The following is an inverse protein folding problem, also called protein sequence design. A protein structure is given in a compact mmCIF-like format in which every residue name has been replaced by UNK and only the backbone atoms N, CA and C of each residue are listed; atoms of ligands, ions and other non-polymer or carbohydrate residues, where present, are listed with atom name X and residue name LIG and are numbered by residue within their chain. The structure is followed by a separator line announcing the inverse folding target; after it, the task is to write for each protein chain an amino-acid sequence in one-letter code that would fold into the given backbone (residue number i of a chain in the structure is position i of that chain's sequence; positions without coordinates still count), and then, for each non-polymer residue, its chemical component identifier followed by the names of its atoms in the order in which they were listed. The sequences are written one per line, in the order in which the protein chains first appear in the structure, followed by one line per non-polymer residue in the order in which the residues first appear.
data_IF_584285524378
#
_entry.id   IF_584285524378
#
_cell.length_a   1.000
_cell.length_b   1.000
_cell.length_c   1.000
_cell.angle_alpha   90.00
_cell.angle_beta   90.00
_cell.angle_gamma   90.00
#
_symmetry.space_group_name_H-M   'P 1'
#
loop_
_entity.id
_entity.type
_entity.pdbx_description
1 polymer ?
#
# COMPACT_ATOMS: atom_id res chain seq x y z
N UNK A 1 10.74 37.82 -58.01
CA UNK A 1 10.26 38.82 -56.88
C UNK A 1 9.11 38.23 -55.81
N UNK A 2 9.98 37.60 -54.90
CA UNK A 2 10.32 38.28 -53.81
C UNK A 2 8.88 38.97 -52.91
N UNK A 3 9.12 38.79 -51.72
CA UNK A 3 8.28 39.13 -50.68
C UNK A 3 7.14 39.01 -49.96
N UNK A 4 6.27 38.34 -49.21
CA UNK A 4 6.57 37.65 -47.71
C UNK A 4 6.35 39.26 -46.63
N UNK A 5 4.78 39.09 -46.39
CA UNK A 5 4.51 39.58 -44.73
C UNK A 5 2.93 38.58 -44.45
N UNK A 6 2.96 38.03 -43.89
CA UNK A 6 3.01 37.87 -42.41
C UNK A 6 2.09 38.70 -41.51
N UNK A 7 1.55 37.60 -40.53
CA UNK A 7 0.66 37.72 -38.85
C UNK A 7 -0.75 37.41 -39.30
N UNK A 8 -1.44 37.01 -38.18
CA UNK A 8 -0.97 36.39 -37.05
C UNK A 8 -2.49 35.75 -36.64
N UNK A 9 -2.57 34.33 -36.57
CA UNK A 9 -3.42 34.26 -35.86
C UNK A 9 -3.16 34.07 -34.26
N UNK A 10 -3.96 34.47 -33.65
CA UNK A 10 -4.21 34.44 -32.04
C UNK A 10 -4.25 32.79 -31.26
N UNK A 11 -3.45 32.12 -30.71
CA UNK A 11 -3.50 31.31 -30.38
C UNK A 11 -3.17 31.62 -28.86
N UNK A 12 -4.78 31.89 -28.69
CA UNK A 12 -4.96 31.92 -26.72
C UNK A 12 -4.25 30.85 -26.40
N UNK A 13 -2.74 30.89 -25.54
CA UNK A 13 -2.36 30.47 -24.54
C UNK A 13 -3.16 30.17 -23.03
N UNK A 14 -3.44 29.09 -23.04
CA UNK A 14 -4.74 28.57 -21.87
C UNK A 14 -3.31 28.71 -20.87
N UNK A 15 -2.86 29.63 -20.21
CA UNK A 15 -2.30 29.78 -19.22
C UNK A 15 -3.31 28.86 -18.14
N UNK A 16 -2.95 27.36 -17.88
CA UNK A 16 -3.07 26.60 -16.70
C UNK A 16 -2.61 26.98 -15.50
N UNK A 17 -3.69 27.81 -14.51
CA UNK A 17 -3.01 28.71 -13.45
C UNK A 17 -3.03 27.28 -12.54
N UNK A 18 -1.78 27.23 -12.02
CA UNK A 18 -1.65 26.77 -10.52
C UNK A 18 -2.18 27.05 -9.49
N UNK A 19 -3.42 26.48 -9.12
CA UNK A 19 -4.39 26.69 -8.29
C UNK A 19 -3.94 25.79 -6.99
N UNK A 20 -3.12 25.82 -6.09
CA UNK A 20 -2.65 25.21 -4.57
C UNK A 20 -4.04 24.88 -4.09
N UNK A 21 -4.57 23.39 -4.38
CA UNK A 21 -5.86 22.93 -3.55
C UNK A 21 -5.34 22.95 -2.22
N UNK A 22 -5.23 23.72 -1.14
CA UNK A 22 -5.11 23.50 0.01
C UNK A 22 -6.06 22.33 0.62
N UNK A 23 -5.42 22.14 1.88
CA UNK A 23 -6.29 21.00 2.03
C UNK A 23 -7.45 20.89 2.61
N UNK A 24 -8.69 22.30 2.74
CA UNK A 24 -9.98 22.00 3.15
C UNK A 24 -11.24 21.76 2.09
N UNK A 25 -10.89 21.18 1.44
CA UNK A 25 -11.93 20.16 0.11
C UNK A 25 -11.91 18.95 0.34
N UNK A 26 -11.72 18.07 1.67
CA UNK A 26 -11.92 16.93 1.85
C UNK A 26 -12.85 16.92 2.63
N UNK A 27 -14.32 17.34 2.29
CA UNK A 27 -15.58 17.02 3.21
C UNK A 27 -16.38 16.65 2.08
N UNK A 28 -16.09 16.46 0.90
CA UNK A 28 -17.51 15.33 0.15
C UNK A 28 -17.34 13.82 1.00
N UNK A 29 -18.83 13.64 0.78
CA UNK A 29 -19.70 12.94 1.24
C UNK A 29 -18.98 11.24 2.05
N UNK A 30 -18.31 11.57 3.24
CA UNK A 30 -18.17 10.03 3.93
C UNK A 30 -19.24 8.82 3.77
N UNK A 31 -19.04 7.88 2.52
CA UNK A 31 -20.07 6.72 2.95
C UNK A 31 -19.67 6.01 3.85
N UNK A 32 -20.54 6.16 4.53
CA UNK A 32 -20.42 5.56 6.04
C UNK A 32 -20.98 4.10 5.87
N UNK A 33 -19.96 3.21 5.52
CA UNK A 33 -20.12 1.39 5.74
C UNK A 33 -20.24 1.30 7.33
N UNK A 34 -20.89 0.31 7.48
CA UNK A 34 -21.26 -0.19 8.93
C UNK A 34 -20.00 0.20 9.89
N UNK A 35 -20.39 0.78 10.93
CA UNK A 35 -19.41 1.57 12.26
C UNK A 35 -18.73 0.33 12.72
N UNK A 36 -19.58 -1.41 12.35
CA UNK A 36 -18.97 -2.19 13.22
C UNK A 36 -17.63 -2.92 12.67
N UNK A 37 -17.47 -2.63 11.64
CA UNK A 37 -15.95 -3.43 10.60
C UNK A 37 -14.88 -2.45 11.27
N UNK A 38 -14.46 -1.29 11.43
CA UNK A 38 -13.78 -0.73 12.29
C UNK A 38 -13.22 -1.00 13.43
N UNK A 39 -14.61 -1.36 14.82
CA UNK A 39 -14.80 -1.92 16.05
C UNK A 39 -14.10 -3.23 15.78
N UNK A 40 -14.76 -3.88 14.73
CA UNK A 40 -14.29 -5.83 14.77
C UNK A 40 -12.80 -5.69 14.50
N UNK A 41 -12.12 -4.17 13.46
CA UNK A 41 -10.81 -4.98 13.20
C UNK A 41 -9.58 -4.76 14.10
N UNK A 42 -10.22 -3.86 15.45
CA UNK A 42 -9.61 -3.62 16.81
C UNK A 42 -9.30 -5.26 17.22
N UNK A 43 -10.27 -6.08 16.99
CA UNK A 43 -9.54 -7.51 17.98
C UNK A 43 -8.55 -8.21 17.09
N UNK A 44 -8.23 -7.71 16.11
CA UNK A 44 -7.38 -8.55 15.22
C UNK A 44 -6.21 -8.45 15.35
N UNK A 45 -5.18 -8.99 15.17
CA UNK A 45 -3.68 -8.64 14.41
C UNK A 45 -3.58 -8.90 12.92
N UNK A 46 -3.41 -7.13 12.10
CA UNK A 46 -3.62 -7.41 11.35
C UNK A 46 -2.29 -7.78 10.45
N UNK A 47 -2.12 -8.76 9.39
CA UNK A 47 -0.86 -9.39 8.89
C UNK A 47 -0.71 -8.47 7.31
N UNK A 48 0.26 -7.65 7.03
CA UNK A 48 0.42 -6.91 5.74
C UNK A 48 1.31 -7.97 5.03
N UNK A 49 0.66 -8.47 3.98
CA UNK A 49 1.58 -8.60 3.12
C UNK A 49 1.98 -7.77 1.48
N UNK A 50 3.07 -7.67 1.25
CA UNK A 50 3.28 -6.33 -0.20
C UNK A 50 4.41 -6.74 -1.05
N UNK A 51 4.18 -6.27 -2.04
CA UNK A 51 4.95 -7.03 -3.06
C UNK A 51 4.67 -6.44 -4.62
N UNK A 52 5.18 -7.51 -5.43
CA UNK A 52 5.31 -6.95 -6.63
C UNK A 52 3.75 -7.83 -7.03
N UNK A 53 3.14 -6.84 -7.78
CA UNK A 53 1.96 -6.96 -8.81
C UNK A 53 1.49 -7.88 -9.93
N UNK A 54 0.55 -7.93 -10.41
CA UNK A 54 0.39 -9.42 -11.82
C UNK A 54 1.94 -9.20 -12.57
N UNK A 55 3.31 -8.58 -12.72
CA UNK A 55 4.29 -8.87 -13.44
C UNK A 55 5.23 -9.51 -12.42
N UNK A 56 4.80 -9.79 -11.84
CA UNK A 56 5.84 -10.82 -11.11
C UNK A 56 5.53 -12.24 -11.47
N UNK A 57 7.01 -12.81 -12.41
CA UNK A 57 6.56 -13.86 -13.27
C UNK A 57 7.20 -15.42 -12.08
N UNK A 58 7.73 -15.44 -10.34
CA UNK A 58 7.42 -16.30 -9.72
C UNK A 58 5.97 -16.70 -9.43
N UNK A 59 6.47 -18.53 -8.87
CA UNK A 59 5.12 -19.20 -9.19
C UNK A 59 4.61 -18.62 -7.61
N UNK A 60 3.39 -18.39 -7.76
CA UNK A 60 2.71 -17.85 -6.39
C UNK A 60 2.41 -18.94 -5.27
N UNK A 61 2.32 -19.86 -5.49
CA UNK A 61 2.69 -21.32 -4.70
C UNK A 61 3.59 -21.32 -4.10
N UNK A 62 4.89 -21.23 -4.61
CA UNK A 62 6.09 -21.07 -4.01
C UNK A 62 6.54 -19.64 -2.92
N UNK A 63 5.98 -18.54 -3.64
CA UNK A 63 6.51 -17.47 -2.47
C UNK A 63 5.24 -17.78 -1.28
N UNK A 64 4.21 -17.89 -1.56
CA UNK A 64 3.33 -18.15 -0.70
C UNK A 64 3.37 -19.54 0.53
N UNK A 65 4.39 -20.34 -0.01
CA UNK A 65 4.77 -21.45 0.70
C UNK A 65 6.09 -21.26 1.59
N UNK A 66 6.69 -19.95 1.10
CA UNK A 66 8.17 -19.43 2.02
C UNK A 66 7.45 -18.39 2.60
N UNK A 67 6.16 -17.71 2.00
CA UNK A 67 5.87 -16.63 3.25
C UNK A 67 4.76 -17.16 4.64
N UNK A 68 4.37 -18.35 4.44
CA UNK A 68 3.75 -19.26 5.42
C UNK A 68 5.16 -19.77 6.59
N UNK A 69 5.90 -20.41 6.07
CA UNK A 69 7.39 -20.59 6.96
C UNK A 69 8.01 -19.34 7.79
N UNK A 70 8.28 -18.09 7.03
CA UNK A 70 8.92 -16.93 7.47
C UNK A 70 7.85 -16.52 9.02
N UNK A 71 6.74 -16.58 8.15
CA UNK A 71 5.30 -15.91 9.52
C UNK A 71 5.37 -16.98 10.53
N UNK A 72 5.26 -18.01 10.46
CA UNK A 72 5.35 -19.23 11.48
C UNK A 72 6.75 -19.12 12.21
N UNK A 73 7.91 -19.14 11.63
CA UNK A 73 9.27 -18.85 12.33
C UNK A 73 9.19 -17.63 13.25
N UNK A 74 8.44 -16.23 12.36
CA UNK A 74 8.19 -15.00 13.28
C UNK A 74 7.45 -15.60 14.44
N UNK A 75 6.29 -15.72 14.14
CA UNK A 75 5.11 -15.89 15.24
C UNK A 75 5.71 -16.92 16.30
N UNK A 76 6.24 -17.53 15.93
CA UNK A 76 7.05 -18.97 17.04
C UNK A 76 7.72 -18.08 18.00
N UNK A 77 8.62 -17.14 18.21
CA UNK A 77 8.99 -16.45 18.36
C UNK A 77 9.01 -15.19 19.33
N UNK A 78 7.46 -14.27 18.24
CA UNK A 78 6.39 -13.29 18.63
C UNK A 78 4.75 -13.79 18.50
N UNK A 79 4.78 -14.31 19.23
CA UNK A 79 3.06 -14.83 19.06
C UNK A 79 2.61 -13.40 19.18
N UNK A 80 1.41 -13.40 18.16
CA UNK A 80 0.41 -12.47 18.17
C UNK A 80 -0.46 -12.86 19.47
N UNK A 81 -1.16 -11.99 20.33
CA UNK A 81 -1.85 -12.13 21.42
C UNK A 81 -3.75 -11.77 20.77
N UNK A 82 -3.74 -11.08 19.20
CA UNK A 82 -5.22 -11.26 19.02
C UNK A 82 -5.48 -12.47 17.21
N UNK A 83 -6.66 -12.98 17.06
CA UNK A 83 -6.43 -13.44 16.00
C UNK A 83 -6.03 -12.93 15.14
N UNK A 84 -5.82 -13.41 13.73
CA UNK A 84 -4.83 -12.77 12.79
C UNK A 84 -5.76 -12.76 11.61
N UNK A 85 -5.52 -11.43 10.87
CA UNK A 85 -6.77 -11.13 9.38
C UNK A 85 -5.44 -10.74 8.44
N UNK A 86 -5.43 -10.92 7.43
CA UNK A 86 -4.08 -10.41 6.03
C UNK A 86 -4.93 -9.44 5.45
N UNK A 87 -4.17 -8.11 6.02
CA UNK A 87 -4.63 -7.22 5.43
C UNK A 87 -4.18 -7.21 3.59
N UNK A 88 -5.46 -6.77 2.63
CA UNK A 88 -4.99 -6.46 1.32
C UNK A 88 -5.75 -5.15 0.82
N UNK A 89 -5.35 -4.49 -0.03
CA UNK A 89 -4.95 -3.36 -0.68
C UNK A 89 -5.32 -2.75 -2.07
N UNK A 90 -7.02 -3.55 -2.34
CA UNK A 90 -7.40 -3.76 -3.39
C UNK A 90 -6.51 -3.82 -5.08
N UNK A 91 -5.99 -4.88 -4.40
CA UNK A 91 -5.36 -5.76 -6.18
C UNK A 91 -6.66 -6.15 -6.54
N UNK A 92 -6.63 -5.91 -8.11
CA UNK A 92 -7.53 -7.05 -9.15
C UNK A 92 -7.10 -8.48 -9.04
N UNK A 93 -7.75 -9.19 -8.65
CA UNK A 93 -7.50 -10.70 -9.06
C UNK A 93 -6.88 -11.24 -10.44
N UNK A 94 -5.32 -11.40 -9.88
CA UNK A 94 -4.35 -12.15 -10.95
C UNK A 94 -4.35 -13.56 -11.17
N UNK A 95 -3.31 -14.07 -12.02
CA UNK A 95 -3.16 -15.37 -11.46
C UNK A 95 -1.96 -15.06 -10.93
N UNK A 96 -1.04 -14.27 -10.80
CA UNK A 96 0.91 -14.09 -10.53
C UNK A 96 0.56 -12.87 -9.80
N UNK A 97 1.81 -12.66 -8.56
CA UNK A 97 1.71 -11.70 -7.48
C UNK A 97 0.66 -11.84 -6.85
N UNK A 98 0.82 -10.65 -6.08
CA UNK A 98 0.02 -10.52 -4.89
C UNK A 98 -1.19 -10.61 -4.40
N UNK A 99 -2.30 -10.50 -5.36
CA UNK A 99 -3.47 -10.88 -5.63
C UNK A 99 -3.23 -12.79 -5.92
N UNK A 100 -2.27 -13.35 -6.50
CA UNK A 100 -2.27 -14.42 -6.25
C UNK A 100 -1.94 -15.43 -5.09
N UNK A 101 -0.91 -14.56 -4.42
CA UNK A 101 -0.27 -15.16 -3.21
C UNK A 101 -1.03 -14.82 -1.83
N UNK A 102 -1.70 -14.09 -1.51
CA UNK A 102 -2.51 -13.79 -0.30
C UNK A 102 -3.40 -14.34 -0.53
N UNK A 103 -4.41 -14.83 -0.98
CA UNK A 103 -5.06 -16.49 -0.67
C UNK A 103 -4.51 -17.31 -0.44
N UNK A 104 -3.64 -17.78 -0.75
CA UNK A 104 -2.74 -19.32 -0.88
C UNK A 104 -2.10 -19.22 1.00
N UNK A 105 -1.58 -17.88 1.30
CA UNK A 105 -1.20 -17.85 2.69
C UNK A 105 -2.46 -17.48 3.45
N UNK A 106 -3.86 -17.20 3.08
CA UNK A 106 -5.21 -17.17 4.12
C UNK A 106 -5.62 -18.58 4.23
N UNK A 107 -5.55 -19.61 3.36
CA UNK A 107 -5.67 -20.49 3.42
C UNK A 107 -4.79 -21.65 3.98
N UNK A 108 -3.54 -21.40 3.77
CA UNK A 108 -2.67 -22.11 4.66
C UNK A 108 -2.91 -21.90 6.17
N UNK A 109 -3.03 -20.69 6.89
CA UNK A 109 -3.39 -20.47 7.48
C UNK A 109 -4.91 -20.47 8.81
N UNK A 110 -6.19 -20.55 7.30
CA UNK A 110 -7.12 -20.73 8.13
C UNK A 110 -7.63 -19.53 8.39
N UNK A 111 -7.19 -18.24 7.90
CA UNK A 111 -7.44 -17.04 8.25
C UNK A 111 -8.53 -16.18 6.92
N UNK A 112 -8.93 -15.45 7.85
CA UNK A 112 -9.67 -14.31 6.97
C UNK A 112 -9.03 -13.14 6.38
N UNK A 113 -9.49 -12.49 5.33
CA UNK A 113 -8.77 -11.28 4.85
C UNK A 113 -9.17 -10.22 5.11
N UNK A 114 -9.10 -8.84 5.47
CA UNK A 114 -9.54 -7.69 5.42
C UNK A 114 -9.38 -6.83 4.05
N UNK A 115 -10.29 -6.22 3.68
CA UNK A 115 -9.84 -5.23 2.57
C UNK A 115 -9.76 -4.09 3.37
N UNK A 116 -8.69 -3.31 2.57
CA UNK A 116 -8.95 -1.75 2.35
C UNK A 116 -8.71 -1.24 0.86
N UNK A 117 -9.70 -0.23 0.63
CA UNK A 117 -9.98 0.52 -1.06
C UNK A 117 -9.50 1.78 -0.71
N UNK A 118 -9.27 2.19 -1.26
CA UNK A 118 -9.45 3.69 -1.97
C UNK A 118 -10.96 4.21 -2.04
N UNK A 119 -11.99 5.18 -1.56
CA UNK A 119 -12.68 5.77 -1.70
C UNK A 119 -12.57 6.18 -3.34
N UNK A 120 -14.02 5.60 -3.59
CA UNK A 120 -14.35 5.92 -4.97
C UNK A 120 -14.20 7.45 -5.83
N UNK A 121 -14.07 8.69 -4.67
CA UNK A 121 -13.53 9.73 -5.54
C UNK A 121 -12.32 9.61 -5.19
N UNK A 122 -11.63 9.07 -5.07
CA UNK A 122 -10.04 9.14 -5.50
C UNK A 122 -9.76 8.33 -6.09
N UNK A 123 -10.14 7.09 -6.79
CA UNK A 123 -9.78 5.88 -7.60
C UNK A 123 -11.18 5.02 -8.12
N UNK A 124 -12.01 5.79 -8.87
CA UNK A 124 -13.67 4.74 -9.37
C UNK A 124 -13.66 3.27 -8.95
N UNK A 125 -12.43 3.11 -10.56
CA UNK A 125 -11.78 1.50 -10.35
C UNK A 125 -11.49 0.50 -9.17
N UNK A 126 -10.96 1.33 -8.74
CA UNK A 126 -9.92 0.64 -7.80
C UNK A 126 -10.81 -0.49 -6.61
N UNK A 127 -11.95 -0.18 -5.46
CA UNK A 127 -12.84 -1.04 -5.01
C UNK A 127 -13.75 -1.78 -5.93
N UNK A 128 -14.26 -1.48 -7.25
CA UNK A 128 -14.71 -1.92 -8.49
C UNK A 128 -13.88 -3.23 -8.50
N UNK A 129 -12.76 -3.31 -8.42
CA UNK A 129 -11.93 -4.07 -9.20
C UNK A 129 -11.54 -4.99 -8.02
N UNK A 130 -11.42 -4.98 -6.90
CA UNK A 130 -10.48 -5.11 -5.59
C UNK A 130 -10.98 -6.90 -5.54
N UNK A 131 -10.08 -7.89 -5.32
CA UNK A 131 -10.42 -9.23 -5.20
C UNK A 131 -11.36 -9.44 -3.37
N UNK A 132 -12.15 -9.91 -3.47
CA UNK A 132 -12.94 -9.99 -2.33
C UNK A 132 -13.23 -11.45 -1.57
N UNK A 133 -12.75 -12.68 -2.63
CA UNK A 133 -12.62 -14.02 -2.35
C UNK A 133 -12.13 -14.24 -0.93
N UNK A 134 -13.04 -14.60 0.07
CA UNK A 134 -12.48 -14.74 1.53
C UNK A 134 -12.74 -13.48 3.05
N UNK A 135 -13.04 -12.21 1.86
CA UNK A 135 -12.91 -11.67 2.71
C UNK A 135 -14.21 -10.82 3.88
N UNK A 136 -13.93 -10.94 5.02
CA UNK A 136 -14.74 -10.68 6.31
C UNK A 136 -14.69 -9.65 6.92
N UNK A 137 -14.26 -8.62 6.18
CA UNK A 137 -13.80 -7.29 6.85
C UNK A 137 -13.84 -6.32 5.49
N UNK A 138 -14.50 -5.35 5.74
CA UNK A 138 -14.09 -4.16 4.00
C UNK A 138 -14.01 -2.86 4.95
N UNK A 139 -13.32 -1.84 4.27
CA UNK A 139 -12.81 -0.78 5.33
C UNK A 139 -12.52 0.33 3.62
N UNK A 140 -12.71 1.68 3.71
CA UNK A 140 -12.34 2.50 3.14
C UNK A 140 -10.94 3.30 3.76
N UNK A 141 -10.11 3.91 2.87
CA UNK A 141 -8.87 4.72 3.20
C UNK A 141 -9.35 5.56 3.76
N UNK A 142 -10.66 6.48 3.87
CA UNK A 142 -10.78 7.30 4.55
C UNK A 142 -11.18 7.34 6.05
N UNK A 143 -11.93 5.98 6.06
CA UNK A 143 -11.68 5.32 7.74
C UNK A 143 -10.43 5.18 8.16
N UNK A 144 -9.28 4.63 7.69
CA UNK A 144 -7.92 4.39 8.17
C UNK A 144 -7.58 6.03 8.32
N UNK A 145 -7.86 7.37 7.63
CA UNK A 145 -7.58 8.77 7.83
C UNK A 145 -8.24 8.77 8.92
N UNK A 146 -9.48 8.55 9.28
CA UNK A 146 -10.29 9.06 10.47
C UNK A 146 -9.41 8.55 11.22
N UNK A 147 -9.12 7.35 12.06
CA UNK A 147 -8.43 6.54 12.88
C UNK A 147 -7.43 7.41 13.37
N UNK A 148 -6.27 7.46 12.54
CA UNK A 148 -4.86 8.46 12.21
C UNK A 148 -5.49 9.65 13.02
N UNK A 149 -6.17 10.22 12.11
CA UNK A 149 -6.36 11.82 12.62
C UNK A 149 -7.40 12.05 14.62
N UNK A 150 -7.52 10.59 14.81
CA UNK A 150 -7.95 10.50 16.24
C UNK A 150 -7.20 10.44 17.03
N UNK A 151 -6.06 9.62 16.31
CA UNK A 151 -4.96 8.94 17.74
C UNK A 151 -4.05 10.47 17.66
N UNK A 152 -3.47 10.33 16.38
CA UNK A 152 -1.99 11.17 16.29
C UNK A 152 -2.68 12.89 15.70
N UNK A 153 -2.31 13.81 16.18
CA UNK A 153 -2.40 15.46 15.31
C UNK A 153 -1.57 15.08 14.32
N UNK A 154 -1.71 15.86 12.98
CA UNK A 154 -0.90 16.31 12.11
C UNK A 154 -0.17 14.67 11.49
N UNK A 155 -0.43 13.62 11.79
CA UNK A 155 -0.40 12.46 11.50
C UNK A 155 -0.03 11.92 9.91
N UNK A 156 -1.35 12.15 9.52
CA UNK A 156 -1.71 12.26 7.91
C UNK A 156 -0.67 13.43 6.83
N UNK A 157 -0.51 14.80 7.40
CA UNK A 157 0.15 15.60 6.81
C UNK A 157 1.92 15.08 6.45
N UNK A 158 1.93 14.69 8.15
CA UNK A 158 3.75 14.42 7.76
C UNK A 158 3.96 12.58 7.04
N UNK A 159 3.01 11.93 6.71
CA UNK A 159 3.02 10.46 5.68
C UNK A 159 3.10 11.46 4.52
N UNK A 160 2.28 12.58 4.07
CA UNK A 160 1.98 13.01 2.79
C UNK A 160 3.11 13.44 2.66
N UNK A 161 3.69 14.34 3.51
CA UNK A 161 4.84 15.26 3.32
C UNK A 161 6.00 14.23 2.87
N UNK A 162 6.30 12.96 3.81
CA UNK A 162 7.50 11.88 3.49
C UNK A 162 7.19 11.45 1.97
N UNK A 163 5.90 10.87 1.89
CA UNK A 163 5.59 10.75 0.24
C UNK A 163 6.16 11.23 -1.22
N UNK A 164 5.26 12.51 -0.31
CA UNK A 164 5.86 13.77 -1.49
C UNK A 164 7.54 13.63 -1.70
N UNK A 165 8.12 14.06 -0.67
CA UNK A 165 9.84 14.24 -0.48
C UNK A 165 10.40 12.94 -1.37
N UNK A 166 9.58 11.73 -0.98
CA UNK A 166 10.43 9.96 -1.45
C UNK A 166 10.33 10.24 -3.09
N UNK A 167 8.84 10.28 -3.53
CA UNK A 167 8.30 10.74 -4.84
C UNK A 167 9.28 11.64 -5.76
N UNK A 168 10.15 12.60 -5.27
CA UNK A 168 10.31 13.87 -5.68
C UNK A 168 11.62 13.30 -5.56
N UNK A 169 12.68 12.43 -4.82
CA UNK A 169 13.47 12.37 -4.67
C UNK A 169 13.70 10.80 -5.63
N UNK A 170 12.83 9.90 -5.75
CA UNK A 170 13.04 8.98 -6.76
C UNK A 170 12.63 9.14 -8.32
N UNK A 171 12.15 10.25 -8.65
CA UNK A 171 11.98 10.94 -9.79
C UNK A 171 13.16 11.64 -10.61
N UNK A 172 13.69 12.14 -8.96
CA UNK A 172 14.89 12.95 -9.66
C UNK A 172 16.58 11.76 -10.27
N UNK A 173 16.45 10.26 -9.28
CA UNK A 173 16.64 9.54 -9.90
C UNK A 173 16.84 9.07 -11.18
N UNK A 174 14.90 8.97 -11.67
CA UNK A 174 14.82 8.23 -12.83
C UNK A 174 15.24 9.39 -13.98
N UNK A 175 15.01 10.57 -13.57
CA UNK A 175 15.73 11.50 -14.79
C UNK A 175 17.21 11.89 -15.15
N UNK A 176 17.84 11.30 -13.84
CA UNK A 176 19.14 10.73 -13.78
C UNK A 176 19.64 9.72 -14.78
N UNK A 177 18.30 8.83 -15.31
CA UNK A 177 18.29 7.77 -15.72
C UNK A 177 17.64 7.60 -17.27
N UNK A 178 17.27 9.42 -17.08
CA UNK A 178 16.67 9.48 -18.79
C UNK A 178 15.45 8.60 -18.99
N UNK A 179 14.91 8.48 -17.63
CA UNK A 179 13.40 7.72 -17.30
C UNK A 179 12.29 8.85 -17.32
N UNK A 180 11.26 8.56 -17.84
CA UNK A 180 10.09 9.09 -17.69
C UNK A 180 9.83 8.86 -15.72
N UNK A 181 9.01 10.26 -15.43
CA UNK A 181 8.47 9.83 -14.15
C UNK A 181 7.48 9.43 -12.98
N UNK A 182 7.69 8.78 -12.13
CA UNK A 182 6.44 7.65 -11.90
C UNK A 182 5.59 8.29 -11.42
N UNK A 183 4.11 7.37 -12.18
CA UNK A 183 3.11 7.59 -12.53
C UNK A 183 2.31 8.47 -11.18
N UNK A 184 1.24 9.36 -11.82
CA UNK A 184 0.78 10.12 -10.46
C UNK A 184 0.04 9.29 -9.65
N UNK A 185 -0.29 7.46 -9.52
CA UNK A 185 -0.75 6.50 -8.84
C UNK A 185 0.05 6.42 -7.98
N UNK A 186 1.14 6.46 -8.29
CA UNK A 186 2.34 5.77 -7.01
C UNK A 186 2.07 6.69 -6.02
N UNK A 187 2.01 8.06 -5.90
CA UNK A 187 1.42 8.44 -5.05
C UNK A 187 0.00 8.35 -3.74
N UNK A 188 -1.24 7.78 -4.40
CA UNK A 188 -2.32 7.58 -4.00
C UNK A 188 -1.98 5.79 -3.12
N UNK A 189 -1.42 4.69 -4.02
CA UNK A 189 -1.29 3.67 -3.75
C UNK A 189 0.18 3.65 -2.60
N UNK A 190 1.19 4.56 -2.73
CA UNK A 190 1.62 4.91 -0.99
C UNK A 190 1.42 4.87 -0.29
N UNK A 191 0.41 6.02 -0.27
CA UNK A 191 -0.58 6.42 0.66
C UNK A 191 -1.87 5.56 1.47
N UNK A 192 -2.07 4.57 0.28
CA UNK A 192 -2.86 3.79 0.71
C UNK A 192 -2.31 2.49 2.07
N UNK A 193 -0.68 2.31 1.33
CA UNK A 193 -0.13 1.46 1.92
C UNK A 193 0.25 1.77 3.07
N UNK A 194 0.71 3.49 3.25
CA UNK A 194 1.44 3.54 4.40
C UNK A 194 0.19 4.14 5.56
N UNK A 195 -0.99 5.08 5.37
CA UNK A 195 -1.65 5.29 5.91
C UNK A 195 -2.40 3.75 6.53
N UNK A 196 -2.80 2.94 5.97
CA UNK A 196 -3.23 1.58 6.49
C UNK A 196 -2.40 1.03 7.57
N UNK A 197 -1.41 0.63 6.99
CA UNK A 197 -0.63 0.58 8.52
C UNK A 197 -0.25 0.80 9.48
N UNK A 198 -0.14 2.03 9.09
CA UNK A 198 -0.09 3.22 10.47
C UNK A 198 -1.11 3.50 11.52
N UNK A 199 -2.27 3.17 10.42
CA UNK A 199 -3.88 3.43 11.44
C UNK A 199 -4.38 1.91 11.85
N UNK A 200 -3.73 0.60 11.41
CA UNK A 200 -4.18 -0.50 11.75
C UNK A 200 -3.46 -1.14 12.98
N UNK A 201 -1.87 -0.51 12.78
CA UNK A 201 -1.15 -0.47 14.05
C UNK A 201 -1.52 0.06 15.06
N UNK A 202 -1.96 1.34 15.03
CA UNK A 202 -2.45 2.38 16.13
C UNK A 202 -3.80 1.52 16.61
N UNK A 203 -5.22 1.13 15.89
CA UNK A 203 -6.26 0.61 16.39
C UNK A 203 -6.09 -0.79 16.89
N UNK A 204 -4.98 -2.04 16.72
CA UNK A 204 -4.93 -3.15 17.07
C UNK A 204 -3.96 -3.23 17.85
N UNK A 205 -2.94 -2.41 17.95
CA UNK A 205 -1.83 -2.43 19.04
C UNK A 205 -1.14 -3.26 19.16
N UNK A 206 -0.95 -3.79 17.43
CA UNK A 206 0.37 -4.71 16.93
C UNK A 206 -0.12 -5.19 15.39
N UNK A 207 0.85 -5.36 14.67
CA UNK A 207 0.95 -5.30 13.23
C UNK A 207 1.85 -6.49 13.09
N UNK A 208 1.99 -7.26 11.99
CA UNK A 208 3.25 -8.17 10.97
C UNK A 208 3.19 -7.47 9.67
N UNK A 209 4.01 -7.29 9.17
CA UNK A 209 4.27 -6.98 8.02
C UNK A 209 5.54 -7.74 7.28
N UNK A 210 5.18 -7.98 6.12
CA UNK A 210 6.27 -9.15 5.42
C UNK A 210 6.39 -8.62 3.84
N UNK A 211 7.34 -9.22 3.19
CA UNK A 211 7.28 -8.28 1.82
C UNK A 211 7.38 -9.98 0.83
N UNK A 212 6.93 -9.51 -0.16
CA UNK A 212 7.63 -10.87 -1.01
C UNK A 212 8.39 -10.89 -1.45
N UNK A 213 9.47 -10.58 -1.20
CA UNK A 213 11.02 -10.24 -1.71
C UNK A 213 11.69 -10.10 -0.73
N UNK A 214 13.22 -10.37 -0.86
CA UNK A 214 13.75 -9.71 0.01
C UNK A 214 14.69 -8.56 -0.16
N UNK A 215 14.75 -8.20 -1.94
CA UNK A 215 15.15 -7.09 -2.27
C UNK A 215 13.90 -5.94 -2.92
N UNK A 216 13.29 -5.00 -2.57
CA UNK A 216 12.48 -4.54 -2.45
C UNK A 216 13.28 -3.55 -3.49
N UNK A 217 12.61 -3.25 -5.33
CA UNK A 217 12.75 -2.69 -6.46
C UNK A 217 12.37 -0.95 -5.69
N UNK A 218 13.19 -0.02 -6.27
CA UNK A 218 13.35 1.36 -5.58
C UNK A 218 12.31 2.14 -6.61
N UNK A 219 11.70 1.57 -7.73
CA UNK A 219 10.54 2.47 -8.47
C UNK A 219 9.79 1.39 -7.77
N UNK A 220 9.10 0.56 -6.90
CA UNK A 220 7.80 0.50 -6.38
C UNK A 220 7.38 0.89 -5.66
N UNK A 221 6.18 1.07 -5.34
CA UNK A 221 4.82 1.12 -4.39
C UNK A 221 5.74 1.03 -2.90
N UNK A 222 5.55 -0.59 -3.16
CA UNK A 222 6.51 -1.46 -1.45
C UNK A 222 7.38 -0.77 -1.59
N UNK A 223 8.17 0.05 -1.91
CA UNK A 223 8.95 0.70 -1.68
C UNK A 223 8.75 2.13 -0.67
N UNK A 224 7.87 2.75 -0.02
CA UNK A 224 7.24 3.41 0.40
C UNK A 224 6.94 3.09 1.44
N UNK A 225 7.23 1.13 2.14
CA UNK A 225 7.16 1.13 3.54
C UNK A 225 8.39 1.85 4.41
N UNK A 226 9.48 2.52 3.76
CA UNK A 226 10.57 3.07 4.17
C UNK A 226 9.93 4.29 5.01
N UNK A 227 8.65 5.21 4.59
CA UNK A 227 8.42 5.88 5.24
C UNK A 227 7.58 5.83 7.21
N UNK A 228 7.18 4.69 6.47
CA UNK A 228 6.48 4.13 8.02
C UNK A 228 7.57 3.88 8.91
N UNK A 229 8.55 2.94 8.49
CA UNK A 229 9.70 2.67 9.03
C UNK A 229 10.04 4.54 10.20
N UNK A 230 10.21 5.26 8.98
CA UNK A 230 11.40 6.51 9.31
C UNK A 230 10.12 7.44 10.13
N UNK A 231 8.84 7.56 10.30
CA UNK A 231 8.06 8.09 11.02
C UNK A 231 7.83 7.17 12.33
N UNK A 232 8.59 6.36 12.68
CA UNK A 232 8.24 5.65 13.88
C UNK A 232 6.76 4.93 13.62
N UNK A 233 6.13 4.86 13.09
CA UNK A 233 4.54 4.68 12.53
C UNK A 233 4.45 2.83 12.64
N UNK A 234 5.62 2.41 12.26
CA UNK A 234 5.65 0.67 12.46
C UNK A 234 6.95 0.74 12.96
N UNK A 235 7.19 -0.56 13.61
CA UNK A 235 8.38 -0.73 13.86
C UNK A 235 9.89 -1.72 13.15
N UNK A 236 10.74 -1.69 13.25
CA UNK A 236 11.42 -2.93 12.79
C UNK A 236 11.07 -4.17 13.36
N UNK A 237 10.97 -4.21 14.49
CA UNK A 237 10.32 -5.37 15.52
C UNK A 237 8.77 -5.59 14.60
N UNK A 238 8.19 -5.38 13.44
CA UNK A 238 6.71 -5.53 12.58
C UNK A 238 7.28 -5.96 12.01
N UNK A 239 8.29 -5.97 11.29
CA UNK A 239 8.87 -6.46 10.02
C UNK A 239 9.34 -7.97 10.09
N UNK A 240 8.94 -9.00 9.28
CA UNK A 240 9.36 -10.21 9.38
C UNK A 240 10.46 -10.40 7.60
N UNK A 241 11.50 -11.22 7.94
CA UNK A 241 12.26 -10.88 6.68
C UNK A 241 12.02 -11.70 6.12
N UNK A 242 11.61 -11.98 4.76
CA UNK A 242 11.53 -12.59 3.74
C UNK A 242 12.96 -13.70 3.34
N UNK A 243 14.05 -13.15 3.82
CA UNK A 243 15.29 -14.18 3.75
C UNK A 243 15.28 -14.88 2.39
N UNK A 244 16.92 -15.88 2.06
CA UNK A 244 16.73 -16.37 1.11
C UNK A 244 16.00 -17.52 0.46
N UNK A 245 15.43 -17.63 -0.76
CA UNK A 245 14.53 -18.55 -1.33
C UNK A 245 15.14 -20.07 -1.28
N UNK A 246 16.39 -19.57 -1.05
CA UNK A 246 17.62 -21.15 -1.00
C UNK A 246 17.35 -21.93 -0.40
N UNK A 247 16.45 -23.48 -0.51
CA UNK A 247 16.63 -24.47 0.26
C UNK A 247 18.59 -25.04 0.11
N UNK A 248 19.15 -24.61 0.73
CA UNK A 248 20.11 -25.91 0.91
C UNK A 248 19.95 -25.75 2.57
N UNK A 249 18.94 -27.06 3.37
CA UNK A 249 19.64 -27.38 4.00
C UNK A 249 20.27 -28.67 4.13
N UNK A 250 21.19 -28.35 3.04
CA UNK A 250 21.96 -29.48 2.95
C UNK A 250 22.46 -30.09 4.51
N UNK A 251 21.62 -31.21 4.84
CA UNK A 251 22.71 -32.02 5.85
C UNK A 251 23.91 -32.33 6.05
N UNK A 252 23.91 -31.73 7.41
CA UNK A 252 25.42 -32.29 8.37
C UNK A 252 25.56 -32.69 9.69
#
# INVERSE_FOLDING_TARGET
MRNVAARSLHTESVVVKCVSASAEKIAGKIVTLPKDCHSKLAHYHPVFIEGMGNYDERDPVVVADHLVRQLTKHWAKKPPVKPKVIVIQGDPVAATGISAITPLVAKSFGISRCLVCLDEHLADYHSANADRNNVDLELRYSEMVQQLRKSQANVLARIEASIDEELAFKNEQRKRQSKPQLADYFRQFALLQEVSKAACRDLCQGITVIHTAAEISEFSVTSFYRVGLALNLISANDMVNFGSTGSNDSVA
#
